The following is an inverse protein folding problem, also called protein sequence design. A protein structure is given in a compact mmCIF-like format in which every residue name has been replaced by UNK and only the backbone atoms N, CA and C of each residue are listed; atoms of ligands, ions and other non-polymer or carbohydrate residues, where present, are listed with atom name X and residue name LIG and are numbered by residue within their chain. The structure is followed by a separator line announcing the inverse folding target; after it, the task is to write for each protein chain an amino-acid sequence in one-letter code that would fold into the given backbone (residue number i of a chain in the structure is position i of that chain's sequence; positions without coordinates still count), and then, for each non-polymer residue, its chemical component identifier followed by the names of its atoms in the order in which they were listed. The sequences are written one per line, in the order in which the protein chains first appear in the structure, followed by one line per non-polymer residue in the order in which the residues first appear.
data_IF_025321970389
#
_entry.id   IF_025321970389
#
_cell.length_a   1.000
_cell.length_b   1.000
_cell.length_c   1.000
_cell.angle_alpha   90.00
_cell.angle_beta   90.00
_cell.angle_gamma   90.00
#
_symmetry.space_group_name_H-M   'P 1'
#
loop_
_entity.id
_entity.type
_entity.pdbx_description
1 polymer ?
#
# COMPACT_ATOMS: atom_id res chain seq x y z
N UNK A 1 -22.73 -6.22 -15.79
CA UNK A 1 -21.72 -6.80 -17.02
C UNK A 1 -20.13 -5.98 -15.73
N UNK A 2 -19.20 -7.45 -16.02
CA UNK A 2 -17.94 -7.33 -14.94
C UNK A 2 -17.21 -6.77 -15.92
N UNK A 3 -16.07 -5.60 -15.37
CA UNK A 3 -15.69 -5.09 -16.45
C UNK A 3 -13.84 -5.40 -15.74
N UNK A 4 -13.25 -5.75 -16.48
CA UNK A 4 -11.68 -5.91 -16.00
C UNK A 4 -11.15 -4.39 -16.24
N UNK A 5 -10.45 -3.98 -14.81
CA UNK A 5 -9.21 -2.88 -14.56
C UNK A 5 -7.72 -3.18 -14.56
N UNK A 6 -6.86 -2.89 -14.63
CA UNK A 6 -5.58 -3.11 -14.32
C UNK A 6 -4.94 -1.46 -13.89
N UNK A 7 -3.90 -1.94 -13.03
CA UNK A 7 -3.03 -1.06 -11.96
C UNK A 7 -1.68 -0.81 -12.66
N UNK A 8 -1.08 0.30 -12.24
CA UNK A 8 0.15 0.21 -13.65
C UNK A 8 1.56 -1.24 -12.80
N UNK A 9 1.45 -1.57 -11.63
CA UNK A 9 1.88 -2.38 -11.03
C UNK A 9 1.58 -3.64 -11.22
N UNK A 10 0.25 -4.17 -11.92
CA UNK A 10 -0.33 -5.32 -12.68
C UNK A 10 -1.36 -6.34 -12.26
N UNK A 11 -1.61 -5.67 -11.13
CA UNK A 11 -3.25 -6.41 -10.18
C UNK A 11 -4.22 -6.00 -11.61
N UNK A 12 -5.21 -7.06 -10.93
CA UNK A 12 -6.26 -7.14 -11.81
C UNK A 12 -7.64 -7.01 -10.93
N UNK A 13 -8.07 -5.86 -11.73
CA UNK A 13 -9.34 -5.73 -10.49
C UNK A 13 -10.88 -5.70 -11.23
N UNK A 14 -11.77 -6.45 -10.77
CA UNK A 14 -13.06 -6.84 -11.33
C UNK A 14 -14.19 -5.90 -11.22
N UNK A 15 -13.92 -4.70 -11.74
CA UNK A 15 -15.13 -4.00 -11.96
C UNK A 15 -16.91 -4.41 -12.00
N UNK A 16 -17.94 -4.46 -11.15
CA UNK A 16 -18.89 -4.36 -10.83
C UNK A 16 -19.33 -6.34 -11.09
N UNK A 17 -17.66 -6.94 -10.54
CA UNK A 17 -17.89 -8.00 -9.83
C UNK A 17 -18.27 -7.99 -8.23
N UNK A 18 -19.61 -8.82 -7.82
CA UNK A 18 -20.19 -8.64 -6.55
C UNK A 18 -18.88 -9.54 -5.13
N UNK A 19 -18.56 -8.98 -4.50
CA UNK A 19 -17.77 -9.80 -3.03
C UNK A 19 -18.97 -9.86 -1.95
N UNK A 20 -18.89 -11.02 -1.58
CA UNK A 20 -19.60 -11.43 -0.36
C UNK A 20 -19.02 -11.91 0.48
N UNK A 21 -19.08 -11.42 2.16
CA UNK A 21 -18.50 -11.37 3.03
C UNK A 21 -19.21 -12.91 3.67
N UNK A 22 -18.21 -14.15 4.36
CA UNK A 22 -18.57 -15.32 4.89
C UNK A 22 -18.20 -15.16 5.99
N UNK A 23 -18.62 -15.64 7.28
CA UNK A 23 -18.18 -15.90 8.60
C UNK A 23 -17.90 -17.23 8.93
N UNK A 24 -18.94 -17.75 8.51
CA UNK A 24 -18.81 -19.20 8.94
C UNK A 24 -18.90 -19.90 7.42
N UNK A 25 -18.43 -21.70 7.59
CA UNK A 25 -18.64 -22.20 6.19
C UNK A 25 -20.16 -22.41 5.83
N UNK A 26 -21.33 -22.46 7.07
CA UNK A 26 -22.10 -22.55 6.25
C UNK A 26 -22.82 -21.16 5.10
N UNK A 27 -22.33 -20.30 5.34
CA UNK A 27 -22.45 -18.97 4.71
C UNK A 27 -21.79 -19.06 3.55
N UNK A 28 -20.48 -19.37 3.55
CA UNK A 28 -19.73 -20.04 2.11
C UNK A 28 -20.28 -21.11 1.31
N UNK A 29 -20.80 -21.85 1.92
CA UNK A 29 -21.74 -22.93 1.01
C UNK A 29 -22.82 -22.25 0.52
N UNK A 30 -23.74 -21.86 1.22
CA UNK A 30 -24.63 -21.36 0.73
C UNK A 30 -24.75 -19.88 -0.20
N UNK A 31 -23.54 -19.09 -0.40
CA UNK A 31 -22.92 -18.64 -1.49
C UNK A 31 -22.28 -19.33 -3.17
N UNK A 32 -22.02 -20.57 -2.38
CA UNK A 32 -21.73 -21.21 -3.92
C UNK A 32 -22.83 -22.20 -4.23
N UNK A 33 -23.68 -22.64 -3.73
CA UNK A 33 -25.13 -23.00 -3.83
C UNK A 33 -26.14 -22.13 -4.58
N UNK A 34 -25.85 -20.51 -4.31
CA UNK A 34 -26.49 -19.65 -4.81
C UNK A 34 -25.55 -19.20 -5.89
N UNK A 35 -24.79 -19.33 -6.44
CA UNK A 35 -23.64 -19.56 -7.82
C UNK A 35 -24.16 -20.40 -8.26
N UNK A 36 -24.07 -21.77 -8.23
CA UNK A 36 -24.51 -22.69 -8.92
C UNK A 36 -26.43 -22.50 -9.60
N UNK A 37 -27.09 -22.44 -8.39
CA UNK A 37 -28.28 -22.34 -8.67
C UNK A 37 -28.87 -21.33 -9.86
N UNK A 38 -27.94 -20.12 -9.65
CA UNK A 38 -27.83 -18.90 -11.24
C UNK A 38 -27.30 -19.45 -12.15
N UNK A 39 -26.31 -19.82 -12.29
CA UNK A 39 -25.67 -20.79 -13.37
C UNK A 39 -26.61 -21.57 -14.19
N UNK A 40 -27.25 -22.83 -13.27
CA UNK A 40 -28.75 -23.36 -14.23
C UNK A 40 -29.69 -22.53 -14.65
N UNK A 41 -30.14 -21.35 -13.82
CA UNK A 41 -31.30 -20.58 -14.21
C UNK A 41 -31.22 -19.64 -15.57
N UNK A 42 -29.64 -19.26 -15.86
CA UNK A 42 -29.09 -19.00 -16.95
C UNK A 42 -28.90 -19.96 -17.69
N UNK A 43 -29.22 -21.13 -17.78
CA UNK A 43 -29.14 -22.14 -19.11
C UNK A 43 -30.46 -21.80 -19.94
N UNK A 44 -31.33 -22.32 -20.73
CA UNK A 44 -32.34 -22.45 -21.85
C UNK A 44 -32.10 -23.55 -22.97
N UNK A 45 -33.35 -23.99 -23.10
CA UNK A 45 -33.88 -25.34 -24.06
C UNK A 45 -32.82 -24.86 -25.63
N UNK A 46 -32.49 -23.63 -25.63
CA UNK A 46 -31.41 -23.51 -26.66
C UNK A 46 -30.24 -23.36 -26.07
N UNK A 47 -29.55 -22.64 -25.25
CA UNK A 47 -27.91 -22.39 -24.27
C UNK A 47 -28.03 -23.70 -23.44
N UNK A 48 -27.38 -24.86 -23.46
CA UNK A 48 -26.84 -25.51 -22.12
C UNK A 48 -25.81 -24.60 -21.44
N UNK A 49 -25.82 -23.99 -21.27
CA UNK A 49 -25.23 -22.78 -20.86
C UNK A 49 -23.90 -23.67 -19.85
N UNK A 50 -24.35 -24.41 -19.12
CA UNK A 50 -23.45 -25.34 -17.97
C UNK A 50 -22.27 -25.80 -18.59
N UNK A 51 -22.32 -26.75 -20.16
CA UNK A 51 -21.09 -26.71 -21.00
C UNK A 51 -20.49 -25.88 -21.62
N UNK A 52 -21.07 -24.68 -21.71
CA UNK A 52 -20.69 -23.51 -22.77
C UNK A 52 -20.62 -22.52 -22.15
N UNK A 53 -20.36 -22.51 -20.37
CA UNK A 53 -19.64 -21.11 -19.62
C UNK A 53 -18.63 -21.65 -18.70
N UNK A 54 -17.41 -20.89 -18.69
CA UNK A 54 -16.46 -21.01 -17.62
C UNK A 54 -17.02 -20.40 -16.14
N UNK A 55 -16.93 -20.88 -14.81
CA UNK A 55 -17.07 -20.82 -13.74
C UNK A 55 -16.07 -20.62 -12.89
N UNK A 56 -15.94 -19.27 -12.50
CA UNK A 56 -14.75 -18.95 -11.82
C UNK A 56 -15.35 -18.98 -10.08
N UNK A 57 -14.96 -19.64 -9.48
CA UNK A 57 -15.20 -19.95 -7.79
C UNK A 57 -14.44 -18.61 -7.25
N UNK A 58 -14.44 -17.34 -6.53
CA UNK A 58 -13.15 -17.12 -5.66
C UNK A 58 -13.06 -16.79 -4.57
N UNK A 59 -12.39 -17.69 -3.33
CA UNK A 59 -12.34 -17.63 -2.00
C UNK A 59 -11.22 -16.87 -1.54
N UNK A 60 -11.52 -15.82 -0.89
CA UNK A 60 -10.35 -14.97 -0.41
C UNK A 60 -10.39 -15.56 1.02
N UNK A 61 -9.46 -15.27 1.36
CA UNK A 61 -9.23 -15.81 3.04
C UNK A 61 -8.15 -14.54 3.33
N UNK A 62 -7.97 -14.21 4.76
CA UNK A 62 -7.50 -13.32 5.74
C UNK A 62 -7.06 -14.27 6.95
N UNK A 63 -5.82 -14.32 7.65
CA UNK A 63 -5.74 -14.75 8.70
C UNK A 63 -4.55 -14.15 9.30
N UNK A 64 -4.67 -13.98 10.79
CA UNK A 64 -3.71 -12.87 11.50
C UNK A 64 -3.59 -13.70 12.60
N UNK A 65 -2.17 -14.22 13.38
CA UNK A 65 -1.83 -14.49 14.21
C UNK A 65 -1.99 -13.94 15.44
N UNK A 66 -2.38 -14.17 16.80
CA UNK A 66 -2.97 -13.03 17.62
C UNK A 66 -1.77 -12.30 18.39
N UNK A 67 -1.64 -11.32 18.39
CA UNK A 67 -0.30 -10.47 18.74
C UNK A 67 0.48 -10.08 17.72
N UNK A 68 0.46 -10.64 16.51
CA UNK A 68 1.23 -10.53 15.35
C UNK A 68 0.64 -9.15 14.53
N UNK A 69 1.87 -8.40 14.08
CA UNK A 69 1.73 -7.38 13.23
C UNK A 69 1.38 -7.60 11.21
N UNK A 70 1.53 -8.74 10.97
CA UNK A 70 1.29 -9.62 9.74
C UNK A 70 -0.07 -10.24 9.45
N UNK A 71 -0.20 -9.73 8.48
CA UNK A 71 -1.56 -10.72 8.17
C UNK A 71 -1.11 -11.55 6.70
N UNK A 72 -1.99 -12.98 6.56
CA UNK A 72 -1.37 -13.71 5.42
C UNK A 72 -2.73 -13.84 4.80
N UNK A 73 -2.41 -13.74 3.42
CA UNK A 73 -3.32 -13.66 2.84
C UNK A 73 -3.34 -14.84 1.53
N UNK A 74 -4.73 -15.25 1.28
CA UNK A 74 -4.69 -16.63 0.58
C UNK A 74 -5.59 -16.75 -0.63
N UNK A 75 -5.99 -16.71 -1.75
CA UNK A 75 -7.00 -16.43 -2.71
C UNK A 75 -6.85 -18.28 -3.68
N UNK A 76 -8.05 -18.92 -3.28
CA UNK A 76 -8.41 -20.02 -4.11
C UNK A 76 -9.60 -19.94 -4.73
N UNK A 77 -8.74 -19.88 -6.12
CA UNK A 77 -9.71 -20.00 -7.30
C UNK A 77 -10.49 -21.48 -8.15
N UNK A 78 -11.32 -21.84 -7.40
CA UNK A 78 -12.42 -23.06 -8.13
C UNK A 78 -12.61 -23.13 -9.43
N UNK A 79 -11.82 -23.07 -10.36
CA UNK A 79 -12.54 -23.27 -11.65
C UNK A 79 -12.82 -24.04 -12.16
N UNK A 80 -14.06 -24.04 -13.22
CA UNK A 80 -15.06 -25.30 -14.01
C UNK A 80 -14.62 -24.32 -15.45
N UNK A 81 -14.56 -25.52 -16.50
CA UNK A 81 -13.86 -24.99 -17.57
C UNK A 81 -15.01 -25.38 -18.48
N UNK A 82 -15.76 -24.79 -19.49
CA UNK A 82 -16.34 -25.38 -20.39
C UNK A 82 -15.79 -26.37 -21.89
N UNK A 83 -17.11 -26.99 -22.02
CA UNK A 83 -16.94 -28.04 -23.21
C UNK A 83 -15.06 -27.92 -24.14
N UNK A 84 -13.97 -28.98 -24.10
CA UNK A 84 -13.23 -28.64 -24.69
C UNK A 84 -13.37 -29.19 -25.93
N UNK A 85 -14.24 -29.66 -26.34
CA UNK A 85 -14.84 -30.38 -27.79
C UNK A 85 -14.76 -29.19 -29.18
N UNK A 86 -14.41 -30.26 -30.22
CA UNK A 86 -14.19 -28.82 -31.52
C UNK A 86 -15.67 -29.03 -32.10
N UNK A 87 -16.05 -27.79 -32.10
CA UNK A 87 -17.26 -26.97 -32.73
C UNK A 87 -17.24 -27.94 -34.18
N UNK A 88 -16.74 -28.59 -35.41
CA UNK A 88 -16.80 -29.05 -36.29
C UNK A 88 -17.57 -30.23 -36.18
N UNK A 89 -17.12 -30.35 -35.01
CA UNK A 89 -18.09 -32.58 -34.74
C UNK A 89 -19.18 -32.61 -33.92
N UNK A 90 -19.85 -30.96 -33.78
CA UNK A 90 -21.54 -30.70 -32.95
C UNK A 90 -22.41 -30.72 -34.11
N UNK A 91 -21.84 -30.06 -35.62
CA UNK A 91 -22.55 -29.68 -36.11
C UNK A 91 -23.94 -29.06 -36.55
N UNK A 92 -23.52 -27.81 -35.67
CA UNK A 92 -24.50 -26.75 -34.92
C UNK A 92 -24.30 -25.48 -35.66
N UNK A 93 -25.44 -24.77 -36.29
CA UNK A 93 -25.27 -23.54 -37.32
C UNK A 93 -26.30 -22.52 -36.50
N UNK A 94 -25.51 -21.54 -36.79
CA UNK A 94 -26.25 -20.37 -36.50
C UNK A 94 -25.67 -19.49 -35.71
N UNK A 95 -26.91 -18.74 -34.57
CA UNK A 95 -26.00 -18.38 -33.21
C UNK A 95 -25.41 -19.69 -32.65
N UNK A 96 -25.51 -20.38 -32.33
CA UNK A 96 -25.36 -21.67 -31.99
C UNK A 96 -23.60 -21.57 -31.90
N UNK A 97 -23.67 -21.66 -33.72
CA UNK A 97 -22.18 -21.59 -34.01
C UNK A 97 -21.08 -20.23 -33.90
N UNK A 98 -21.70 -19.09 -33.74
CA UNK A 98 -21.22 -18.11 -33.55
C UNK A 98 -20.97 -18.14 -31.48
N UNK A 99 -22.25 -18.77 -30.88
CA UNK A 99 -21.54 -19.21 -29.65
C UNK A 99 -20.80 -19.97 -28.90
N UNK A 100 -20.42 -21.20 -29.32
CA UNK A 100 -19.56 -22.03 -29.51
C UNK A 100 -17.65 -21.67 -30.05
N UNK A 101 -18.25 -20.94 -31.17
CA UNK A 101 -16.63 -20.07 -31.43
C UNK A 101 -16.18 -19.29 -30.07
N UNK A 102 -17.34 -18.22 -29.48
CA UNK A 102 -16.50 -17.81 -28.36
C UNK A 102 -16.20 -18.44 -27.45
N UNK A 103 -16.60 -19.47 -27.46
CA UNK A 103 -16.34 -20.86 -25.79
C UNK A 103 -14.63 -21.06 -26.29
N UNK A 104 -14.73 -21.77 -27.12
CA UNK A 104 -13.60 -22.11 -27.72
C UNK A 104 -12.29 -21.26 -27.84
N UNK A 105 -12.46 -19.90 -28.18
CA UNK A 105 -11.59 -18.52 -28.83
C UNK A 105 -11.09 -18.31 -27.00
N UNK A 106 -11.78 -18.47 -26.26
CA UNK A 106 -10.99 -18.08 -24.57
C UNK A 106 -10.39 -19.41 -24.51
N UNK A 107 -10.76 -20.66 -24.63
CA UNK A 107 -9.82 -22.34 -24.25
C UNK A 107 -8.38 -21.94 -25.04
N UNK A 108 -8.94 -21.45 -26.68
CA UNK A 108 -7.79 -21.15 -27.16
C UNK A 108 -6.97 -19.96 -26.51
N UNK A 109 -6.97 -19.30 -26.03
CA UNK A 109 -6.01 -18.05 -25.53
C UNK A 109 -5.48 -18.34 -24.13
N UNK A 110 -6.42 -19.73 -23.50
CA UNK A 110 -5.47 -20.07 -22.44
C UNK A 110 -4.46 -21.12 -23.03
N UNK A 111 -4.67 -21.92 -23.97
CA UNK A 111 -3.89 -22.40 -25.05
C UNK A 111 -2.54 -21.77 -25.09
N UNK A 112 -3.28 -20.75 -25.39
CA UNK A 112 -1.89 -19.18 -26.46
C UNK A 112 -0.95 -19.31 -24.96
N UNK A 113 -1.66 -18.96 -23.74
CA UNK A 113 -1.09 -18.70 -22.57
C UNK A 113 -0.18 -20.03 -22.06
N UNK A 114 -0.58 -21.28 -22.22
CA UNK A 114 0.04 -22.16 -22.11
C UNK A 114 1.60 -22.50 -22.92
N UNK A 115 0.87 -22.46 -23.80
CA UNK A 115 2.27 -22.49 -24.75
C UNK A 115 3.46 -21.24 -24.64
N UNK A 116 3.03 -20.07 -24.71
CA UNK A 116 3.86 -18.98 -24.11
C UNK A 116 4.50 -19.45 -22.89
N UNK A 117 4.17 -19.79 -22.10
CA UNK A 117 4.99 -19.86 -21.20
C UNK A 117 5.65 -21.40 -20.82
N UNK A 118 5.49 -22.67 -21.62
CA UNK A 118 6.77 -23.43 -22.10
C UNK A 118 7.88 -22.81 -22.75
N UNK A 119 7.46 -22.22 -23.61
CA UNK A 119 8.85 -21.38 -24.33
C UNK A 119 9.84 -20.06 -23.34
N UNK A 120 10.99 -21.15 -23.21
CA UNK A 120 12.05 -20.92 -22.25
C UNK A 120 12.37 -18.73 -22.64
N UNK A 121 12.10 -18.52 -23.80
CA UNK A 121 12.81 -17.14 -24.12
C UNK A 121 11.73 -16.12 -24.42
N UNK A 122 10.40 -16.21 -24.23
CA UNK A 122 9.35 -15.58 -24.32
C UNK A 122 8.98 -14.28 -23.47
N UNK A 123 9.14 -13.49 -23.74
CA UNK A 123 8.78 -11.86 -22.28
C UNK A 123 7.64 -12.11 -22.90
N UNK A 124 7.11 -11.71 -23.85
CA UNK A 124 5.38 -11.89 -23.72
C UNK A 124 4.40 -12.93 -23.53
N UNK A 125 3.61 -12.77 -22.57
CA UNK A 125 2.23 -13.73 -22.33
C UNK A 125 1.03 -13.29 -22.42
N UNK A 126 0.78 -13.53 -23.08
CA UNK A 126 -0.75 -12.80 -23.84
C UNK A 126 -2.15 -13.15 -22.84
N UNK A 127 -2.14 -12.66 -21.41
CA UNK A 127 -2.83 -13.25 -20.45
C UNK A 127 -4.28 -11.70 -20.75
N UNK A 128 -4.31 -10.79 -21.35
CA UNK A 128 -4.63 -9.98 -21.94
C UNK A 128 -5.80 -10.36 -22.52
N UNK A 129 -5.65 -11.43 -23.74
CA UNK A 129 -6.79 -11.61 -24.86
C UNK A 129 -7.62 -12.46 -24.50
N UNK A 130 -8.16 -12.65 -23.17
CA UNK A 130 -9.82 -13.12 -22.46
C UNK A 130 -9.40 -12.73 -21.21
N UNK A 131 -10.65 -12.59 -21.00
CA UNK A 131 -11.26 -12.46 -19.21
C UNK A 131 -10.63 -13.33 -18.71
N UNK A 132 -10.83 -14.46 -18.79
CA UNK A 132 -10.17 -16.24 -17.62
C UNK A 132 -9.00 -15.84 -17.76
N UNK A 133 -7.87 -15.82 -19.10
CA UNK A 133 -6.77 -15.71 -18.68
C UNK A 133 -6.16 -14.73 -18.17
N UNK A 134 -7.16 -13.09 -18.30
CA UNK A 134 -6.41 -12.00 -17.19
C UNK A 134 -7.02 -12.94 -15.44
N UNK A 135 -7.85 -12.61 -15.35
CA UNK A 135 -8.11 -13.62 -13.91
C UNK A 135 -7.70 -14.61 -13.38
N UNK A 136 -6.94 -15.71 -14.29
CA UNK A 136 -5.96 -16.85 -13.97
C UNK A 136 -4.41 -16.52 -14.48
N UNK A 137 -4.14 -14.82 -14.27
CA UNK A 137 -2.85 -14.67 -14.80
C UNK A 137 -1.81 -15.49 -13.53
N UNK A 138 -2.45 -15.18 -12.30
CA UNK A 138 -1.59 -15.37 -11.04
C UNK A 138 -1.30 -17.02 -11.13
N UNK A 139 -2.07 -18.08 -11.53
CA UNK A 139 -2.78 -18.96 -11.47
C UNK A 139 -1.19 -19.63 -12.61
N UNK A 140 -0.93 -19.23 -13.51
CA UNK A 140 -0.48 -19.44 -15.06
C UNK A 140 0.93 -18.97 -14.89
N UNK A 141 2.03 -19.51 -14.07
CA UNK A 141 3.54 -18.53 -14.12
C UNK A 141 3.52 -17.41 -13.10
N UNK A 142 2.80 -17.63 -12.24
CA UNK A 142 2.46 -16.06 -11.56
C UNK A 142 2.63 -17.02 -9.43
N UNK A 143 2.35 -16.31 -8.47
CA UNK A 143 1.55 -16.82 -7.41
C UNK A 143 0.44 -17.49 -7.40
N UNK A 144 0.74 -18.60 -7.68
CA UNK A 144 -0.04 -19.73 -7.11
C UNK A 144 0.30 -21.12 -7.07
N UNK A 145 -0.37 -21.92 -6.50
CA UNK A 145 -0.28 -23.61 -6.20
C UNK A 145 -1.39 -23.85 -7.07
N UNK A 146 -0.85 -24.37 -8.21
CA UNK A 146 -1.96 -24.80 -9.17
C UNK A 146 -2.15 -26.20 -9.30
N UNK A 147 -2.85 -27.10 -9.20
CA UNK A 147 -3.82 -28.30 -9.39
C UNK A 147 -4.30 -28.35 -11.07
N UNK A 148 -4.36 -28.73 -11.77
CA UNK A 148 -5.36 -29.42 -12.76
C UNK A 148 -5.79 -30.36 -12.76
N UNK A 149 -7.49 -30.67 -13.02
CA UNK A 149 -7.97 -32.03 -12.93
C UNK A 149 -8.18 -32.69 -14.22
N UNK A 150 -7.76 -33.32 -15.15
CA UNK A 150 -8.40 -33.62 -17.03
C UNK A 150 -9.14 -35.04 -16.40
N UNK A 151 -10.66 -34.51 -16.84
CA UNK A 151 -11.76 -35.07 -16.83
C UNK A 151 -12.05 -36.02 -18.38
N UNK A 152 -11.95 -37.29 -18.47
CA UNK A 152 -11.95 -38.25 -19.75
C UNK A 152 -13.01 -39.14 -20.00
N UNK A 153 -13.09 -39.50 -20.87
CA UNK A 153 -14.48 -40.36 -21.53
C UNK A 153 -13.81 -41.36 -21.93
N UNK A 154 -14.28 -42.88 -21.53
CA UNK A 154 -13.60 -43.82 -22.40
C UNK A 154 -14.33 -44.44 -23.28
N UNK A 155 -15.67 -43.95 -23.85
CA UNK A 155 -16.47 -44.17 -25.20
C UNK A 155 -15.90 -44.56 -25.86
N UNK A 156 -15.86 -44.77 -27.56
CA UNK A 156 -15.05 -45.31 -28.55
C UNK A 156 -15.39 -43.93 -28.86
N UNK A 157 -16.29 -43.04 -29.17
CA UNK A 157 -16.70 -41.77 -29.75
C UNK A 157 -15.64 -40.71 -29.25
N UNK A 158 -15.40 -40.30 -28.25
CA UNK A 158 -14.64 -39.64 -27.76
C UNK A 158 -13.08 -39.84 -27.27
N UNK A 159 -12.80 -41.02 -28.05
CA UNK A 159 -11.15 -41.23 -27.72
C UNK A 159 -10.71 -39.72 -27.95
N UNK A 160 -10.57 -39.43 -29.22
CA UNK A 160 -9.83 -38.46 -29.65
C UNK A 160 -9.84 -37.32 -29.14
N UNK A 161 -11.30 -36.72 -27.92
CA UNK A 161 -10.41 -35.30 -27.55
C UNK A 161 -10.27 -36.01 -25.93
N UNK A 162 -10.33 -37.13 -25.68
CA UNK A 162 -10.22 -37.37 -24.39
C UNK A 162 -8.16 -37.36 -24.47
N UNK A 163 -7.88 -37.61 -25.70
CA UNK A 163 -6.71 -37.55 -26.14
C UNK A 163 -5.67 -36.04 -26.45
N UNK A 164 -6.84 -35.51 -27.00
CA UNK A 164 -6.68 -34.00 -26.78
C UNK A 164 -6.54 -33.53 -25.17
N UNK A 165 -7.32 -33.91 -24.33
CA UNK A 165 -7.28 -33.17 -22.79
C UNK A 165 -6.00 -33.45 -22.34
N UNK A 166 -5.60 -35.12 -22.24
CA UNK A 166 -4.21 -35.04 -22.32
C UNK A 166 -3.12 -34.80 -22.74
N UNK A 167 -3.02 -34.48 -23.87
CA UNK A 167 -1.86 -33.68 -24.72
C UNK A 167 -1.99 -32.00 -24.17
N UNK A 168 -3.22 -31.70 -23.62
CA UNK A 168 -3.47 -30.45 -23.30
C UNK A 168 -2.74 -30.22 -21.45
N UNK A 169 -3.28 -31.32 -20.73
CA UNK A 169 -2.55 -31.53 -19.60
C UNK A 169 -0.73 -31.53 -19.13
N UNK A 170 -0.29 -32.68 -19.97
CA UNK A 170 1.06 -32.43 -20.33
C UNK A 170 1.51 -31.27 -20.92
N UNK A 171 0.94 -29.94 -21.39
CA UNK A 171 1.38 -29.11 -21.78
C UNK A 171 1.06 -27.90 -20.62
N UNK A 172 -0.07 -28.07 -19.71
CA UNK A 172 -0.15 -27.55 -18.17
C UNK A 172 0.82 -28.18 -17.51
N UNK A 173 1.34 -29.29 -17.30
CA UNK A 173 2.23 -29.97 -16.54
C UNK A 173 3.79 -29.30 -16.68
N UNK A 174 4.08 -28.63 -17.90
CA UNK A 174 5.16 -27.90 -17.79
C UNK A 174 5.38 -26.92 -17.37
N UNK A 175 4.53 -26.08 -16.72
CA UNK A 175 4.38 -24.69 -16.39
C UNK A 175 5.10 -24.50 -14.94
N UNK A 176 5.79 -23.67 -14.81
CA UNK A 176 6.32 -23.35 -13.43
C UNK A 176 5.93 -22.11 -13.08
N UNK A 177 4.70 -22.49 -11.40
CA UNK A 177 4.58 -21.20 -10.89
C UNK A 177 5.44 -20.78 -9.73
N UNK A 178 5.90 -19.42 -9.47
CA UNK A 178 6.99 -19.20 -8.10
C UNK A 178 5.84 -18.92 -6.60
N UNK A 179 5.13 -19.84 -6.41
CA UNK A 179 3.98 -19.69 -4.95
C UNK A 179 5.21 -19.04 -3.97
N UNK A 180 4.84 -18.12 -3.71
CA UNK A 180 5.14 -17.49 -2.20
C UNK A 180 4.30 -17.12 -1.49
N UNK A 181 4.58 -17.05 -0.26
CA UNK A 181 3.79 -16.74 1.34
C UNK A 181 3.20 -14.92 0.89
N UNK A 182 1.69 -14.70 0.64
CA UNK A 182 1.71 -13.60 0.89
C UNK A 182 1.47 -12.86 2.21
N UNK A 183 2.28 -12.15 2.71
CA UNK A 183 2.43 -11.30 4.34
C UNK A 183 2.14 -9.82 3.79
N UNK A 184 1.43 -9.14 4.31
CA UNK A 184 1.22 -7.68 4.62
C UNK A 184 1.16 -7.77 6.07
N UNK A 185 2.03 -6.58 6.03
CA UNK A 185 2.37 -5.99 7.65
C UNK A 185 1.23 -4.73 7.04
N UNK A 186 0.12 -4.14 8.53
CA UNK A 186 -0.50 -4.14 8.49
C UNK A 186 -0.07 -2.44 9.28
N UNK A 187 0.41 -1.26 8.62
CA UNK A 187 0.89 0.08 8.99
C UNK A 187 0.27 0.28 10.40
N UNK A 188 -1.27 0.31 10.37
CA UNK A 188 -1.74 0.51 11.92
C UNK A 188 -1.10 -0.16 13.05
N UNK A 189 -1.22 -1.44 12.84
CA UNK A 189 -0.51 -2.01 13.93
C UNK A 189 0.83 -1.85 14.28
N UNK A 190 1.73 -1.26 13.05
CA UNK A 190 2.81 -0.79 13.41
C UNK A 190 2.92 0.12 13.95
N UNK A 191 2.11 0.88 13.53
CA UNK A 191 2.15 2.47 14.26
C UNK A 191 1.82 2.24 16.00
N UNK A 192 0.57 1.33 16.31
CA UNK A 192 -0.04 0.95 17.60
C UNK A 192 1.06 0.71 18.59
N UNK A 193 1.74 -0.22 17.75
CA UNK A 193 2.92 -1.54 18.57
C UNK A 193 4.46 -0.15 18.87
N UNK A 194 4.87 0.59 17.58
CA UNK A 194 6.10 1.65 18.17
C UNK A 194 5.47 2.85 18.80
N UNK A 195 4.00 3.34 18.72
CA UNK A 195 4.11 3.99 19.39
C UNK A 195 3.41 4.28 21.57
N UNK A 196 3.22 2.20 21.50
CA UNK A 196 3.57 1.65 22.58
C UNK A 196 5.11 1.46 23.34
N UNK A 197 5.95 0.93 22.19
CA UNK A 197 7.00 0.96 22.57
C UNK A 197 8.02 2.19 22.97
N UNK A 198 7.51 3.08 22.34
CA UNK A 198 8.18 4.75 22.42
C UNK A 198 7.40 5.57 23.66
N UNK A 199 6.53 4.88 24.44
CA UNK A 199 6.11 4.90 25.76
C UNK A 199 6.70 4.83 27.01
N UNK A 200 6.43 3.17 26.82
CA UNK A 200 7.12 2.24 27.57
C UNK A 200 8.77 2.61 27.65
N UNK A 201 9.50 3.08 26.71
CA UNK A 201 11.04 3.49 26.73
C UNK A 201 10.97 4.99 27.62
N UNK A 202 9.84 5.89 27.28
CA UNK A 202 9.79 7.25 28.09
C UNK A 202 9.43 6.91 29.43
N UNK A 203 8.91 6.03 29.40
CA UNK A 203 8.49 5.92 31.24
C UNK A 203 9.14 5.19 31.99
N UNK A 204 10.19 3.75 31.20
CA UNK A 204 11.65 3.80 32.03
C UNK A 204 12.56 4.54 31.92
N UNK A 205 12.80 5.35 31.12
CA UNK A 205 13.63 7.00 31.01
C UNK A 205 13.31 7.73 32.13
N UNK A 206 12.12 7.73 32.21
CA UNK A 206 11.53 8.60 33.45
C UNK A 206 11.92 8.14 34.82
N UNK A 207 11.69 6.81 34.95
CA UNK A 207 11.92 5.93 36.13
C UNK A 207 13.33 6.18 36.26
N UNK A 208 14.34 5.89 35.25
CA UNK A 208 16.18 5.87 35.28
C UNK A 208 16.62 7.20 35.88
N UNK A 209 15.91 7.84 35.53
CA UNK A 209 16.56 9.88 35.16
C UNK A 209 16.06 10.26 36.40
N UNK A 210 14.95 9.96 36.92
CA UNK A 210 14.17 10.86 37.69
C UNK A 210 13.28 12.23 37.86
N UNK A 211 13.84 12.84 36.01
CA UNK A 211 13.04 13.58 35.48
C UNK A 211 11.86 13.13 34.35
N UNK A 212 10.90 13.12 34.89
CA UNK A 212 9.79 13.39 34.00
C UNK A 212 9.89 14.34 32.83
N UNK A 213 10.12 14.22 31.77
CA UNK A 213 11.11 15.01 30.18
C UNK A 213 9.60 15.51 29.43
N UNK A 214 8.39 16.10 30.11
CA UNK A 214 7.68 17.08 29.49
C UNK A 214 8.44 18.06 28.06
N UNK A 215 7.62 18.14 27.35
CA UNK A 215 7.74 19.32 26.36
C UNK A 215 8.62 20.38 26.59
N UNK A 216 7.85 21.43 27.42
CA UNK A 216 8.09 22.46 27.76
C UNK A 216 9.03 21.88 29.28
N UNK A 217 10.30 23.02 29.51
CA UNK A 217 10.71 23.02 30.62
C UNK A 217 10.02 23.57 32.13
N UNK A 218 9.78 23.35 32.99
CA UNK A 218 8.66 23.75 34.34
C UNK A 218 9.19 25.31 34.23
N UNK A 219 8.27 26.10 34.79
CA UNK A 219 8.93 27.42 35.32
C UNK A 219 10.01 27.92 36.23
N UNK A 220 9.65 26.58 37.70
CA UNK A 220 10.91 26.72 38.33
C UNK A 220 12.35 26.25 37.74
N UNK A 221 12.45 25.44 36.91
CA UNK A 221 13.69 24.94 35.95
C UNK A 221 13.94 26.69 35.15
N UNK A 222 13.20 27.17 34.65
CA UNK A 222 13.87 28.31 34.05
C UNK A 222 14.39 29.53 34.60
N UNK A 223 13.55 29.68 35.92
CA UNK A 223 13.71 30.52 37.20
C UNK A 223 15.29 30.39 37.90
N UNK A 224 15.17 28.98 37.74
CA UNK A 224 16.72 28.22 38.35
C UNK A 224 17.85 28.44 37.25
N UNK A 225 17.66 28.48 35.98
CA UNK A 225 18.46 28.09 34.98
C UNK A 225 19.22 30.16 34.72
N UNK A 226 17.80 30.88 34.56
CA UNK A 226 17.86 32.05 34.85
C UNK A 226 19.06 32.69 35.78
N UNK A 227 18.88 32.16 36.96
CA UNK A 227 20.02 32.54 38.34
C UNK A 227 21.48 32.07 37.64
N UNK A 228 21.54 31.00 37.11
CA UNK A 228 22.56 30.45 36.85
C UNK A 228 22.82 30.91 36.05
N UNK A 229 22.11 31.55 35.01
CA UNK A 229 23.00 32.26 33.58
C UNK A 229 23.44 33.80 34.66
N UNK A 230 22.73 34.33 35.17
CA UNK A 230 23.24 35.74 35.67
C UNK A 230 24.25 35.65 36.38
N UNK A 231 24.50 34.67 37.46
CA UNK A 231 25.71 34.40 38.66
C UNK A 231 26.59 33.99 37.45
N UNK A 232 26.69 33.13 36.35
CA UNK A 232 27.83 33.52 35.67
C UNK A 232 28.15 34.05 35.11
N UNK A 233 27.60 35.36 34.62
CA UNK A 233 27.82 36.42 33.78
C UNK A 233 28.40 37.51 34.89
N UNK A 234 27.99 37.49 35.92
CA UNK A 234 28.30 38.16 36.99
C UNK A 234 29.77 38.26 37.76
N UNK A 235 30.19 36.63 37.68
CA UNK A 235 31.51 36.22 37.93
C UNK A 235 32.52 36.66 37.23
N UNK A 236 33.99 36.66 37.67
CA UNK A 236 35.15 37.42 37.05
C UNK A 236 36.06 36.86 36.70
N UNK A 237 35.49 35.05 37.26
CA UNK A 237 36.67 33.95 36.82
C UNK A 237 36.83 33.50 35.66
N UNK A 238 37.58 33.62 34.64
CA UNK A 238 37.54 33.15 33.11
C UNK A 238 37.90 31.69 32.77
N UNK A 239 37.62 30.84 34.05
CA UNK A 239 37.65 29.63 33.64
C UNK A 239 36.21 28.59 33.95
N UNK A 240 36.01 29.75 34.64
CA UNK A 240 34.34 28.97 35.25
C UNK A 240 33.58 28.66 34.52
N UNK A 241 32.71 27.42 34.61
CA UNK A 241 31.59 26.70 33.31
C UNK A 241 30.19 27.13 33.88
N UNK A 242 29.32 26.80 33.06
CA UNK A 242 28.23 26.98 33.32
C UNK A 242 27.13 25.70 33.53
N UNK A 243 27.23 25.35 34.49
CA UNK A 243 27.06 23.84 34.48
C UNK A 243 25.54 23.37 34.67
N UNK A 244 25.00 23.36 33.14
CA UNK A 244 23.48 22.69 33.06
C UNK A 244 22.88 21.33 33.11
N UNK A 245 23.72 20.41 33.31
CA UNK A 245 23.74 18.99 32.81
C UNK A 245 23.59 18.59 31.45
N UNK A 246 23.15 17.32 31.34
CA UNK A 246 23.04 17.12 29.78
C UNK A 246 21.82 17.09 29.00
N UNK A 247 20.52 17.71 29.75
CA UNK A 247 19.67 17.87 28.86
C UNK A 247 19.71 18.89 28.17
N UNK A 248 19.54 18.74 26.57
CA UNK A 248 19.49 19.58 25.66
C UNK A 248 18.28 20.90 25.82
N UNK A 249 17.64 21.09 26.28
CA UNK A 249 16.90 21.64 26.36
C UNK A 249 16.85 22.77 27.31
N UNK A 250 18.12 22.72 28.48
CA UNK A 250 18.16 23.55 29.40
C UNK A 250 19.68 24.48 29.10
N UNK A 251 20.24 23.66 28.32
CA UNK A 251 21.58 23.97 27.51
C UNK A 251 20.79 25.10 26.57
N UNK A 252 19.92 24.56 25.30
CA UNK A 252 19.33 25.45 24.41
C UNK A 252 18.97 26.72 24.87
N UNK A 253 18.47 26.61 25.93
CA UNK A 253 17.43 28.21 26.63
C UNK A 253 18.84 28.87 27.36
N UNK A 254 19.67 28.06 28.09
CA UNK A 254 21.07 29.03 28.35
C UNK A 254 21.59 29.77 26.91
N UNK A 255 21.73 28.96 25.56
CA UNK A 255 22.29 29.98 24.62
C UNK A 255 21.35 30.75 24.46
N UNK A 256 20.08 30.81 24.15
CA UNK A 256 19.31 31.38 23.42
C UNK A 256 19.43 32.85 24.93
N UNK A 257 19.40 32.77 25.99
CA UNK A 257 19.35 33.62 26.92
C UNK A 257 21.09 34.63 27.06
N UNK A 258 21.76 33.82 26.44
CA UNK A 258 23.05 34.39 26.39
C UNK A 258 22.84 35.19 24.75
N UNK A 259 22.60 34.88 23.80
CA UNK A 259 22.51 35.64 22.74
C UNK A 259 21.53 37.16 23.03
N UNK A 260 20.60 36.91 23.43
CA UNK A 260 19.51 37.73 24.02
C UNK A 260 20.41 39.02 24.49
N UNK A 261 21.57 38.39 25.93
CA UNK A 261 22.12 39.70 26.22
C UNK A 261 23.52 40.42 25.40
N UNK A 262 24.20 39.54 24.40
CA UNK A 262 25.20 39.99 24.22
C UNK A 262 24.70 41.18 22.78
N UNK A 263 23.38 40.68 22.22
CA UNK A 263 22.48 42.18 21.74
C UNK A 263 22.76 43.36 22.14
N UNK A 264 22.01 43.24 23.13
CA UNK A 264 21.65 44.22 24.08
C UNK A 264 23.07 45.11 24.38
N UNK A 265 23.96 44.38 24.85
CA UNK A 265 25.31 45.35 25.41
C UNK A 265 26.00 46.28 24.40
N UNK A 266 25.53 45.52 22.65
CA UNK A 266 26.10 46.19 21.45
C UNK A 266 25.69 47.61 21.48
N UNK A 267 24.69 47.85 22.37
CA UNK A 267 24.17 48.94 21.50
C UNK A 267 24.55 50.54 21.87
N UNK A 268 25.00 50.23 23.19
CA UNK A 268 25.97 51.39 23.98
C UNK A 268 26.81 51.70 23.46
N UNK A 269 27.22 51.70 22.08
CA UNK A 269 28.87 52.09 21.70
C UNK A 269 29.10 53.02 20.18
N UNK A 270 27.76 54.10 20.13
CA UNK A 270 27.93 54.77 19.24
C UNK A 270 26.74 55.62 18.84
N UNK A 271 27.44 57.20 18.65
CA UNK A 271 26.42 58.14 18.88
C UNK A 271 27.01 59.50 18.32
N UNK A 272 26.54 60.38 17.84
CA UNK A 272 27.09 61.90 17.09
C UNK A 272 27.16 61.68 15.72
N UNK A 273 26.49 62.78 14.63
CA UNK A 273 25.55 63.81 14.74
C UNK A 273 24.97 64.06 13.20
N UNK A 274 24.52 64.79 12.51
CA UNK A 274 23.14 64.72 12.76
C UNK A 274 22.73 65.14 10.78
N UNK A 275 21.18 65.35 10.73
CA UNK A 275 20.05 65.83 10.87
C UNK A 275 19.08 65.28 9.73
N UNK A 276 17.89 65.45 9.48
CA UNK A 276 16.71 66.50 10.36
C UNK A 276 15.71 66.38 10.22
N UNK A 277 14.51 67.04 11.12
CA UNK A 277 12.93 67.30 11.09
C UNK A 277 12.27 66.80 10.18
N UNK A 278 10.97 66.01 10.44
CA UNK A 278 9.66 66.38 10.68
C UNK A 278 8.61 65.31 11.58
N UNK A 279 7.72 66.20 12.15
CA UNK A 279 7.16 65.40 13.37
C UNK A 279 5.65 64.39 12.33
N UNK A 280 5.58 63.31 12.84
CA UNK A 280 4.65 63.33 14.57
C UNK A 280 4.27 62.17 15.12
N UNK A 281 4.30 62.23 16.55
CA UNK A 281 3.11 60.90 17.21
C UNK A 281 3.64 59.58 17.59
N UNK A 282 4.48 59.34 18.73
CA UNK A 282 4.05 57.90 19.44
C UNK A 282 4.22 56.73 19.09
N UNK A 283 5.28 56.11 19.57
CA UNK A 283 5.07 54.35 20.63
C UNK A 283 5.66 53.25 19.24
N UNK A 284 6.97 53.02 18.91
CA UNK A 284 6.76 51.81 18.87
C UNK A 284 6.28 50.12 17.45
N UNK A 285 7.03 49.31 17.08
CA UNK A 285 8.34 48.78 17.44
C UNK A 285 9.28 48.09 16.09
N UNK A 286 10.48 48.53 16.19
CA UNK A 286 11.62 47.99 15.53
C UNK A 286 12.54 46.82 15.57
N UNK A 287 11.36 45.47 15.40
CA UNK A 287 11.98 44.56 15.39
C UNK A 287 11.31 43.30 14.41
N UNK A 288 9.94 44.12 14.22
CA UNK A 288 8.98 42.79 13.68
C UNK A 288 9.78 42.81 12.76
N UNK A 289 9.92 43.62 11.39
CA UNK A 289 10.13 43.79 9.93
C UNK A 289 11.55 42.41 9.51
N UNK A 290 12.22 42.44 10.47
CA UNK A 290 13.18 40.93 10.41
C UNK A 290 12.38 39.93 11.07
N UNK A 291 11.73 39.66 11.97
CA UNK A 291 10.94 38.69 12.45
C UNK A 291 10.16 38.34 11.04
N UNK A 292 9.72 39.14 10.31
CA UNK A 292 8.43 38.90 9.19
C UNK A 292 9.20 38.48 8.10
N UNK A 293 10.30 39.07 8.03
CA UNK A 293 11.37 38.67 6.54
C UNK A 293 11.72 36.90 6.87
N UNK A 294 12.00 37.08 8.13
CA UNK A 294 12.80 35.66 8.33
C UNK A 294 11.40 34.55 8.78
N UNK A 295 10.34 35.26 9.18
CA UNK A 295 8.88 34.30 9.30
C UNK A 295 8.26 34.06 7.48
N UNK A 296 8.44 35.05 6.86
CA UNK A 296 8.52 34.93 5.51
C UNK A 296 9.45 34.30 4.26
N UNK A 297 10.57 33.99 4.67
CA UNK A 297 11.70 33.34 4.85
C UNK A 297 11.08 31.69 5.11
N UNK A 298 11.19 31.53 6.20
CA UNK A 298 10.51 30.06 6.50
C UNK A 298 8.96 30.17 5.81
N UNK A 299 7.89 31.10 5.68
CA UNK A 299 6.81 30.48 4.97
C UNK A 299 6.78 30.05 3.44
N UNK A 300 7.87 30.65 2.96
CA UNK A 300 8.52 30.46 1.29
C UNK A 300 8.93 29.00 1.62
N UNK A 301 10.35 28.78 2.83
CA UNK A 301 10.78 27.47 3.28
C UNK A 301 9.49 26.19 3.06
N UNK A 302 8.47 26.75 3.90
CA UNK A 302 7.41 25.78 4.20
C UNK A 302 6.57 25.90 3.26
N UNK A 303 6.32 26.46 2.48
CA UNK A 303 5.73 26.29 0.88
C UNK A 303 6.78 25.89 -0.16
N UNK A 304 7.98 26.11 -0.36
CA UNK A 304 8.63 25.18 -1.14
C UNK A 304 8.81 23.47 -0.29
N UNK A 305 8.99 23.63 0.76
CA UNK A 305 8.56 22.38 1.54
C UNK A 305 7.62 21.57 1.19
N UNK A 306 6.50 21.99 1.08
CA UNK A 306 4.87 21.63 1.15
C UNK A 306 4.45 21.54 -0.44
N UNK A 307 5.65 22.49 -1.18
CA UNK A 307 5.11 22.27 -2.92
C UNK A 307 6.17 21.15 -3.17
N UNK A 308 7.15 21.02 -2.40
CA UNK A 308 7.94 19.56 -2.66
C UNK A 308 7.25 18.18 -2.04
N UNK A 309 6.51 18.03 -0.79
CA UNK A 309 6.00 17.41 -0.30
C UNK A 309 4.33 17.18 -1.28
N UNK A 310 4.08 17.74 -1.56
CA UNK A 310 2.79 17.76 -2.86
C UNK A 310 3.17 17.16 -4.11
N UNK A 311 4.54 17.68 -4.70
CA UNK A 311 5.03 16.63 -5.56
C UNK A 311 5.74 15.24 -5.33
N UNK A 312 5.95 15.46 -4.25
CA UNK A 312 6.63 13.61 -3.96
C UNK A 312 4.96 12.63 -3.72
N UNK A 313 3.84 13.93 -3.09
CA UNK A 313 2.92 13.17 -2.89
C UNK A 313 2.27 12.39 -4.08
N UNK A 314 2.27 13.88 -5.78
CA UNK A 314 1.99 13.13 -6.61
C UNK A 314 2.97 12.49 -7.09
N UNK A 315 4.33 11.88 -6.93
CA UNK A 315 5.07 10.84 -7.36
C UNK A 315 4.68 9.92 -7.02
N UNK A 316 4.37 9.98 -5.33
CA UNK A 316 3.79 8.79 -4.70
C UNK A 316 2.32 8.47 -4.51
N UNK A 317 1.85 9.59 -5.18
CA UNK A 317 0.30 8.91 -5.67
C UNK A 317 0.30 8.59 -7.75
N UNK A 318 1.75 8.41 -8.34
CA UNK A 318 1.82 7.53 -9.26
C UNK A 318 2.51 6.43 -8.77
N UNK A 319 3.31 5.94 -7.62
CA UNK A 319 3.83 4.35 -7.54
C UNK A 319 2.94 4.24 -6.33
N UNK A 320 2.44 4.56 -5.65
CA UNK A 320 1.29 4.17 -4.93
C UNK A 320 -0.06 3.17 -5.40
N UNK A 321 0.24 2.94 -6.94
CA UNK A 321 -0.65 2.24 -7.70
C UNK A 321 0.59 1.38 -8.49
N UNK A 322 1.25 0.35 -7.98
CA UNK A 322 1.98 0.71 -6.46
C UNK A 322 1.70 0.04 -5.79
#
# INVERSE_FOLDING_TARGET
KVTILEDPDQNIHLKNLSLHQATTEEEALNLLFLGDTNRMIAETPMNQASTRSHCIFTIHLSSKEPGSTTVRHAKLHLVDLAGSERVAKTGVGGQLLTEAKYINLSLHFLEQVIIALSEKHRSHIPYRNSMMTSVLRDSLGGNCMTTMIATLSLEKRNIDESISTCRFAQRVALIKNEAVLNEEVDPRLVIIRLQKEIQELKDELAIVTGERKTEALTEAELLQLEKLITSFLEDQDPERRLEVGADMRKIHHCFHHLKKLLNDKKILGKSNVSSESKNQDCHEPLQEEEFKKLRDILKQRDNEISILYEVMRNFLCIDLKV
#
